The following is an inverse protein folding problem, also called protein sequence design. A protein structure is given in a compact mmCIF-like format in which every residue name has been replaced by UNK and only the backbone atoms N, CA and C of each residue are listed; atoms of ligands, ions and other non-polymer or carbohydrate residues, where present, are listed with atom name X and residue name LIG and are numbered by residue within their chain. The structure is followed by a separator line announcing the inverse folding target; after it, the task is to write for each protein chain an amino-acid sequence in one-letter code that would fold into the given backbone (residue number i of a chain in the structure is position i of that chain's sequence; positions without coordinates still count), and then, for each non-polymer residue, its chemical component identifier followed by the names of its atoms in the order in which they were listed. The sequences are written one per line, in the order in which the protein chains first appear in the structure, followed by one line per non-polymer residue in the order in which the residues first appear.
data_IF_665388114876
#
_entry.id   IF_665388114876
#
_cell.length_a   1.000
_cell.length_b   1.000
_cell.length_c   1.000
_cell.angle_alpha   90.00
_cell.angle_beta   90.00
_cell.angle_gamma   90.00
#
_symmetry.space_group_name_H-M   'P 1'
#
loop_
_entity.id
_entity.type
_entity.pdbx_description
1 polymer ?
#
# COMPACT_ATOMS: atom_id res chain seq x y z
N UNK A 1 -29.18 4.41 23.28
CA UNK A 1 -28.29 5.36 24.17
C UNK A 1 -26.93 5.65 23.05
N UNK A 2 -26.89 6.53 22.60
CA UNK A 2 -25.53 6.70 21.49
C UNK A 2 -24.56 7.41 22.49
N UNK A 3 -23.48 6.30 23.04
CA UNK A 3 -22.05 6.70 23.78
C UNK A 3 -22.06 7.65 23.02
N UNK A 4 -21.63 9.18 23.45
CA UNK A 4 -21.20 10.31 23.13
C UNK A 4 -19.55 10.10 23.07
N UNK A 5 -19.43 9.77 21.90
CA UNK A 5 -17.99 10.08 21.35
C UNK A 5 -17.00 11.20 21.30
N UNK A 6 -16.25 11.04 22.85
CA UNK A 6 -15.27 12.05 23.30
C UNK A 6 -14.69 12.90 22.29
N UNK A 7 -14.58 13.70 22.22
CA UNK A 7 -13.97 14.75 21.17
C UNK A 7 -12.61 13.78 21.41
N UNK A 8 -11.57 13.72 22.40
CA UNK A 8 -10.01 13.38 22.66
C UNK A 8 -10.02 11.77 22.10
N UNK A 9 -11.29 10.89 21.73
CA UNK A 9 -11.17 10.03 21.12
C UNK A 9 -10.66 10.00 19.70
N UNK A 10 -10.77 11.06 19.09
CA UNK A 10 -10.75 11.36 17.07
C UNK A 10 -9.48 11.74 17.35
N UNK A 11 -8.34 12.05 18.78
CA UNK A 11 -7.14 12.88 18.20
C UNK A 11 -6.22 11.91 18.69
N UNK A 12 -6.35 10.35 19.51
CA UNK A 12 -5.41 9.27 19.68
C UNK A 12 -4.14 9.34 19.12
N UNK A 13 -4.02 9.37 18.09
CA UNK A 13 -3.24 9.05 17.11
C UNK A 13 -1.90 10.06 17.18
N UNK A 14 -1.04 9.68 17.91
CA UNK A 14 0.15 10.87 17.62
C UNK A 14 0.87 10.95 16.59
N UNK A 15 1.23 9.90 16.02
CA UNK A 15 1.99 9.65 14.81
C UNK A 15 1.70 8.36 13.74
N UNK A 16 2.52 8.72 12.35
CA UNK A 16 2.09 7.81 11.58
C UNK A 16 1.75 6.15 11.71
N UNK A 17 2.84 5.85 12.64
CA UNK A 17 2.73 4.48 13.13
C UNK A 17 1.70 3.94 13.61
N UNK A 18 0.75 4.97 14.58
CA UNK A 18 -0.53 4.57 15.47
C UNK A 18 -1.28 4.66 14.27
N UNK A 19 -1.01 5.02 13.47
CA UNK A 19 -2.37 5.11 12.37
C UNK A 19 -2.01 3.95 11.74
N UNK A 20 -1.04 3.25 11.14
CA UNK A 20 -0.72 2.25 10.14
C UNK A 20 -1.18 0.84 11.44
N UNK A 21 -1.10 0.91 12.91
CA UNK A 21 -2.02 0.14 13.74
C UNK A 21 -3.01 -0.04 13.56
N UNK A 22 -3.83 1.24 13.43
CA UNK A 22 -5.02 1.13 12.78
C UNK A 22 -5.30 0.47 11.81
N UNK A 23 -4.63 0.85 10.35
CA UNK A 23 -5.13 0.35 9.33
C UNK A 23 -4.94 -1.17 9.32
N UNK A 24 -3.79 -1.91 10.14
CA UNK A 24 -3.81 -3.41 10.05
C UNK A 24 -5.39 -3.88 10.33
N UNK A 25 -5.95 -3.13 11.41
CA UNK A 25 -7.33 -3.34 11.69
C UNK A 25 -8.37 -3.98 10.55
N UNK A 26 -8.06 -3.01 9.29
CA UNK A 26 -8.71 -3.38 8.13
C UNK A 26 -7.99 -4.15 6.94
N UNK A 27 -9.03 -5.24 7.48
CA UNK A 27 -8.85 -6.34 6.28
C UNK A 27 -9.19 -6.13 5.14
N UNK A 28 -8.19 -7.04 4.38
CA UNK A 28 -7.73 -7.02 2.93
C UNK A 28 -8.60 -7.40 2.66
N UNK A 29 -9.19 -7.54 1.13
CA UNK A 29 -10.37 -8.00 0.40
C UNK A 29 -9.74 -9.38 -0.36
N UNK A 30 -10.73 -10.24 -0.21
CA UNK A 30 -9.98 -12.11 -0.41
C UNK A 30 -9.60 -11.85 -1.98
N UNK A 31 -10.29 -11.53 -2.85
CA UNK A 31 -9.88 -11.32 -3.93
C UNK A 31 -8.39 -10.53 -4.04
N UNK A 32 -8.29 -9.31 -3.41
CA UNK A 32 -7.20 -8.46 -3.81
C UNK A 32 -5.97 -9.89 -3.15
N UNK A 33 -6.10 -10.60 -2.06
CA UNK A 33 -4.99 -11.61 -1.58
C UNK A 33 -4.51 -12.74 -2.88
N UNK A 34 -5.87 -12.93 -3.06
CA UNK A 34 -5.94 -14.28 -4.26
C UNK A 34 -5.35 -13.65 -5.49
N UNK A 35 -5.81 -12.69 -5.81
CA UNK A 35 -4.57 -12.02 -7.10
C UNK A 35 -3.55 -11.60 -6.82
N UNK A 36 -2.66 -11.12 -5.66
CA UNK A 36 -1.44 -11.23 -5.43
C UNK A 36 -0.51 -12.46 -5.18
N UNK A 37 -1.31 -13.59 -4.70
CA UNK A 37 -0.90 -14.91 -4.33
C UNK A 37 -0.44 -15.72 -5.51
N UNK A 38 -1.55 -15.67 -6.66
CA UNK A 38 -1.55 -15.86 -8.05
C UNK A 38 -0.15 -15.11 -8.86
N UNK A 39 -0.15 -14.50 -8.82
CA UNK A 39 0.80 -13.18 -9.41
C UNK A 39 2.27 -13.45 -8.94
N UNK A 40 2.33 -13.74 -7.63
CA UNK A 40 3.49 -14.40 -6.52
C UNK A 40 3.81 -15.44 -7.46
N UNK A 41 2.88 -16.81 -7.11
CA UNK A 41 3.21 -17.81 -7.71
C UNK A 41 3.76 -17.94 -9.28
N UNK A 42 2.71 -17.74 -9.96
CA UNK A 42 3.74 -17.22 -11.50
C UNK A 42 4.74 -16.47 -11.48
N UNK A 43 5.32 -15.63 -10.99
CA UNK A 43 7.20 -14.78 -11.01
C UNK A 43 7.61 -15.58 -9.91
N UNK A 44 7.63 -16.89 -9.02
CA UNK A 44 8.06 -17.84 -8.72
C UNK A 44 8.36 -19.11 -9.28
N UNK A 45 7.31 -19.36 -10.07
CA UNK A 45 7.62 -20.69 -11.00
C UNK A 45 8.68 -20.06 -12.28
N UNK A 46 8.20 -18.70 -12.91
CA UNK A 46 9.58 -18.13 -13.62
C UNK A 46 10.71 -18.23 -13.24
N UNK A 47 11.05 -17.75 -12.36
CA UNK A 47 12.47 -17.45 -11.60
C UNK A 47 12.77 -19.09 -11.11
N UNK A 48 12.33 -19.88 -10.96
CA UNK A 48 12.64 -21.47 -10.75
C UNK A 48 12.89 -22.31 -11.96
N UNK A 49 11.94 -22.62 -12.61
CA UNK A 49 11.61 -23.67 -13.29
C UNK A 49 12.20 -23.00 -14.95
N UNK A 50 12.20 -22.13 -15.09
CA UNK A 50 12.40 -21.41 -16.46
C UNK A 50 14.00 -21.19 -16.36
N UNK A 51 14.71 -21.49 -15.76
CA UNK A 51 16.29 -21.44 -15.74
C UNK A 51 16.10 -19.85 -15.67
N UNK A 52 15.91 -18.95 -15.07
CA UNK A 52 16.35 -17.54 -15.76
C UNK A 52 18.25 -17.25 -15.04
N UNK A 53 18.79 -17.02 -16.00
CA UNK A 53 20.05 -16.25 -15.60
C UNK A 53 19.95 -15.52 -14.42
N UNK A 54 20.27 -15.69 -12.97
CA UNK A 54 20.63 -14.38 -12.10
C UNK A 54 20.55 -13.11 -12.74
N UNK A 55 21.84 -13.07 -13.51
CA UNK A 55 22.32 -11.55 -14.44
C UNK A 55 20.60 -11.11 -14.46
N UNK A 56 20.04 -11.49 -15.57
CA UNK A 56 18.65 -11.37 -15.88
C UNK A 56 17.97 -10.42 -14.75
N UNK A 57 17.43 -11.53 -13.95
CA UNK A 57 16.91 -11.48 -12.52
C UNK A 57 17.24 -10.42 -12.19
N UNK A 58 18.45 -9.89 -11.55
CA UNK A 58 18.70 -8.85 -11.02
C UNK A 58 18.46 -7.78 -11.81
N UNK A 59 18.87 -7.43 -13.68
CA UNK A 59 18.64 -6.25 -14.32
C UNK A 59 17.46 -6.26 -14.15
N UNK A 60 16.30 -7.33 -13.99
CA UNK A 60 14.69 -6.89 -14.34
C UNK A 60 13.85 -6.23 -12.77
N UNK A 61 14.83 -6.73 -11.48
CA UNK A 61 14.53 -6.04 -10.73
C UNK A 61 14.92 -5.01 -10.07
N UNK A 62 15.96 -4.28 -10.93
CA UNK A 62 16.71 -2.99 -11.13
C UNK A 62 15.43 -2.05 -11.89
N UNK A 63 14.93 -2.38 -13.54
CA UNK A 63 14.11 -1.83 -14.04
C UNK A 63 12.92 -1.64 -13.28
N UNK A 64 12.21 -3.07 -12.51
CA UNK A 64 11.22 -2.81 -11.91
C UNK A 64 11.18 -1.91 -11.02
N UNK A 65 12.23 -1.76 -9.84
CA UNK A 65 12.27 -0.78 -9.09
C UNK A 65 12.51 0.49 -9.55
N UNK A 66 12.92 0.91 -10.40
CA UNK A 66 12.90 2.51 -11.33
C UNK A 66 11.66 2.22 -11.49
N UNK A 67 11.23 1.87 -12.26
CA UNK A 67 9.50 2.03 -13.07
C UNK A 67 8.80 1.86 -11.46
N UNK A 68 8.30 1.47 -10.62
CA UNK A 68 7.91 1.41 -9.44
C UNK A 68 8.19 2.39 -8.51
N UNK A 69 8.99 2.90 -8.40
CA UNK A 69 9.54 4.21 -7.61
C UNK A 69 8.97 5.74 -8.47
N UNK A 70 9.18 5.83 -9.86
CA UNK A 70 8.34 6.79 -10.77
C UNK A 70 6.71 6.60 -10.56
N UNK A 71 6.55 5.62 -10.43
CA UNK A 71 5.12 5.02 -10.50
C UNK A 71 4.49 5.31 -8.71
N UNK A 72 4.89 5.28 -7.88
CA UNK A 72 4.75 5.62 -6.62
C UNK A 72 4.86 7.30 -6.06
N UNK A 73 5.89 7.42 -6.77
CA UNK A 73 6.00 9.55 -6.44
C UNK A 73 4.94 10.07 -7.18
N UNK A 74 5.02 9.87 -8.32
CA UNK A 74 4.02 10.04 -9.27
C UNK A 74 2.60 9.85 -8.60
N UNK A 75 1.88 8.79 -8.43
CA UNK A 75 0.49 8.57 -7.86
C UNK A 75 0.71 8.93 -6.53
N UNK A 76 1.54 9.46 -5.23
CA UNK A 76 1.27 9.94 -4.27
C UNK A 76 1.14 11.21 -4.38
N UNK A 77 1.45 12.19 -5.48
CA UNK A 77 0.48 13.72 -5.54
C UNK A 77 -0.75 13.42 -6.28
N UNK A 78 -0.97 12.37 -6.72
CA UNK A 78 -2.49 12.39 -7.08
C UNK A 78 -3.68 11.89 -5.96
N UNK A 79 -2.70 10.99 -4.95
CA UNK A 79 -3.54 10.54 -4.09
C UNK A 79 -3.59 11.90 -2.86
N UNK A 80 -2.59 12.81 -2.82
CA UNK A 80 -2.82 13.83 -1.90
C UNK A 80 -3.37 14.96 -2.39
N UNK A 81 -3.52 14.91 -3.80
CA UNK A 81 -4.60 15.87 -4.06
C UNK A 81 -6.12 15.34 -4.30
N UNK A 82 -6.52 14.05 -4.44
CA UNK A 82 -7.55 13.20 -3.97
C UNK A 82 -8.17 13.25 -2.68
N UNK A 83 -7.07 13.41 -1.80
CA UNK A 83 -7.55 13.65 -0.29
C UNK A 83 -7.69 14.74 -0.13
N UNK A 84 -7.01 15.71 -0.39
CA UNK A 84 -7.56 16.83 -0.56
C UNK A 84 -8.89 17.49 -0.87
N UNK A 85 -9.27 17.19 -1.92
CA UNK A 85 -10.49 17.29 -2.85
C UNK A 85 -12.09 16.44 -1.69
N UNK A 86 -11.29 15.50 -0.87
CA UNK A 86 -12.23 14.43 -0.14
C UNK A 86 -12.16 15.52 1.16
N UNK A 87 -11.43 16.42 1.70
CA UNK A 87 -11.63 16.28 2.90
C UNK A 87 -12.13 17.62 3.06
N UNK A 88 -12.38 18.83 1.23
CA UNK A 88 -13.00 19.88 1.61
C UNK A 88 -14.35 20.29 1.11
N UNK A 89 -14.92 18.89 0.29
CA UNK A 89 -15.85 18.85 -0.34
C UNK A 89 -16.88 18.52 1.04
N UNK A 90 -16.49 17.46 1.82
CA UNK A 90 -17.30 17.35 3.28
C UNK A 90 -17.76 18.67 3.77
N UNK A 91 -19.24 18.50 4.22
CA UNK A 91 -19.76 19.42 5.16
C UNK A 91 -19.38 18.94 6.61
N UNK A 92 -19.00 19.56 7.49
CA UNK A 92 -19.18 19.25 9.06
C UNK A 92 -19.93 18.74 9.53
N UNK A 93 -21.59 19.07 9.08
CA UNK A 93 -23.08 18.22 10.01
C UNK A 93 -22.60 16.70 9.38
N UNK A 94 -21.87 16.28 7.92
CA UNK A 94 -22.30 15.09 7.92
C UNK A 94 -21.21 14.66 8.53
N UNK A 95 -19.80 14.89 8.87
CA UNK A 95 -18.48 14.54 9.32
C UNK A 95 -19.09 14.11 11.00
N UNK A 96 -19.93 15.36 11.56
CA UNK A 96 -20.61 14.95 12.83
C UNK A 96 -21.34 13.96 12.80
N UNK A 97 -22.02 13.49 11.73
CA UNK A 97 -22.97 12.14 11.68
C UNK A 97 -22.40 10.99 11.42
N UNK A 98 -21.51 11.09 10.42
CA UNK A 98 -20.57 10.23 10.36
C UNK A 98 -19.19 9.49 12.03
N UNK A 99 -19.21 10.08 12.67
CA UNK A 99 -18.95 9.95 13.94
C UNK A 99 -19.62 9.26 14.95
N UNK A 100 -21.14 9.32 14.61
CA UNK A 100 -22.18 8.85 15.53
C UNK A 100 -22.31 7.43 14.91
N UNK A 101 -21.70 6.91 13.93
CA UNK A 101 -22.01 5.56 13.89
C UNK A 101 -20.60 4.87 13.48
N UNK A 102 -20.79 3.65 14.34
CA UNK A 102 -19.88 2.78 14.15
C UNK A 102 -19.81 1.75 13.06
N UNK A 103 -18.89 1.58 12.57
CA UNK A 103 -18.46 0.60 11.53
C UNK A 103 -18.87 -0.79 12.26
N UNK A 104 -19.32 -2.02 11.33
CA UNK A 104 -20.11 -2.65 11.64
C UNK A 104 -18.71 -4.24 11.98
N UNK A 105 -17.54 -4.22 11.25
CA UNK A 105 -16.80 -5.02 11.40
C UNK A 105 -15.58 -4.39 12.24
N UNK A 106 -15.14 -2.85 12.64
CA UNK A 106 -14.14 -2.25 13.27
C UNK A 106 -14.56 -1.67 14.50
N UNK A 107 -16.00 -1.48 14.65
CA UNK A 107 -16.05 -1.17 16.11
C UNK A 107 -15.90 0.67 15.94
N UNK A 108 -15.36 1.06 14.75
CA UNK A 108 -14.59 2.33 14.52
C UNK A 108 -15.55 3.39 14.19
N UNK A 109 -15.66 4.95 14.59
CA UNK A 109 -16.41 5.80 13.70
C UNK A 109 -15.98 5.56 12.68
N UNK A 110 -17.64 4.86 11.81
CA UNK A 110 -17.20 5.50 10.15
C UNK A 110 -16.59 6.43 9.85
N UNK A 111 -16.28 7.87 10.02
CA UNK A 111 -15.74 8.82 9.96
C UNK A 111 -14.19 8.11 9.59
N UNK A 112 -13.46 8.26 11.06
CA UNK A 112 -12.33 7.51 11.41
C UNK A 112 -11.72 6.21 10.75
N UNK A 113 -12.62 5.52 10.43
CA UNK A 113 -12.55 4.26 9.81
C UNK A 113 -12.19 4.38 8.16
N UNK A 114 -12.98 5.77 7.44
CA UNK A 114 -12.93 5.81 6.18
C UNK A 114 -10.83 6.53 6.02
N UNK A 115 -11.05 7.52 7.09
CA UNK A 115 -9.72 8.29 7.01
C UNK A 115 -8.34 7.07 7.06
N UNK A 116 -8.81 6.44 7.70
CA UNK A 116 -7.97 5.54 8.35
C UNK A 116 -7.50 4.01 6.70
N UNK A 117 -8.97 4.47 6.35
CA UNK A 117 -8.41 3.66 5.04
C UNK A 117 -7.97 4.19 3.81
N UNK A 118 -8.19 5.63 3.61
CA UNK A 118 -7.11 6.22 2.96
C UNK A 118 -5.64 6.62 3.21
N UNK A 119 -5.77 6.38 4.68
CA UNK A 119 -4.43 6.32 4.97
C UNK A 119 -3.63 4.99 4.94
N UNK A 120 -3.95 4.19 4.75
CA UNK A 120 -3.75 2.58 4.57
C UNK A 120 -3.62 2.79 3.25
N UNK A 121 -3.74 3.28 2.29
CA UNK A 121 -2.93 3.15 0.65
C UNK A 121 -1.77 4.21 0.78
N UNK A 122 -1.96 5.63 1.50
CA UNK A 122 -0.41 6.08 1.14
C UNK A 122 0.43 5.65 2.20
N UNK A 123 0.49 4.91 3.24
CA UNK A 123 1.42 4.05 3.97
C UNK A 123 1.55 3.21 3.03
N UNK A 124 0.79 2.53 1.85
CA UNK A 124 1.73 1.34 1.51
C UNK A 124 2.34 1.78 0.31
N UNK A 125 2.12 2.73 -0.57
CA UNK A 125 2.75 3.25 -1.69
C UNK A 125 3.96 4.08 -0.71
N UNK A 126 3.94 4.83 0.29
CA UNK A 126 5.36 5.26 0.63
C UNK A 126 6.17 3.94 1.21
N UNK A 127 5.82 2.86 1.83
CA UNK A 127 6.30 1.96 2.16
C UNK A 127 7.13 1.06 0.93
N UNK A 128 6.60 0.90 -0.40
CA UNK A 128 6.57 0.80 -1.34
C UNK A 128 7.93 1.59 -2.21
N UNK A 129 7.47 2.85 -2.17
CA UNK A 129 8.25 3.87 -2.67
C UNK A 129 9.83 3.52 -1.53
N UNK A 130 10.13 3.57 -0.53
CA UNK A 130 11.15 3.07 0.83
C UNK A 130 11.87 1.96 -0.79
N UNK A 131 11.19 0.88 -0.31
CA UNK A 131 11.77 -0.46 -1.22
C UNK A 131 12.04 -0.10 -2.25
N UNK A 132 11.74 0.39 -3.49
CA UNK A 132 12.14 0.60 -4.62
C UNK A 132 13.64 1.89 -4.89
N UNK A 133 13.55 2.61 -3.44
CA UNK A 133 14.47 3.35 -3.19
C UNK A 133 15.76 2.67 -2.77
N UNK A 134 15.70 1.75 -1.97
CA UNK A 134 16.46 0.95 -1.33
C UNK A 134 17.26 0.22 -2.56
N UNK A 135 16.57 -0.41 -3.41
CA UNK A 135 16.93 -1.23 -4.73
C UNK A 135 17.54 -0.25 -5.85
N UNK A 136 17.28 0.60 -5.77
CA UNK A 136 17.68 1.87 -6.72
C UNK A 136 19.43 2.39 -6.35
N UNK A 137 19.12 2.42 -5.06
CA UNK A 137 20.86 3.48 -4.13
C UNK A 137 21.41 1.89 -4.04
N UNK A 138 20.95 0.46 -3.24
CA UNK A 138 22.05 -0.49 -2.63
C UNK A 138 22.33 -1.51 -3.75
N UNK A 139 21.32 -1.56 -4.99
CA UNK A 139 21.62 -2.57 -5.88
C UNK A 139 22.44 -2.68 -7.38
N UNK A 140 22.98 -1.51 -7.37
CA UNK A 140 23.25 -0.87 -8.53
C UNK A 140 25.02 -1.46 -9.01
N UNK A 141 25.30 -1.72 -10.26
CA UNK A 141 26.22 -2.51 -10.31
C UNK A 141 27.36 -1.79 -10.02
N UNK A 142 28.43 -2.53 -9.23
CA UNK A 142 29.77 -1.91 -8.52
C UNK A 142 29.21 -1.10 -7.57
N UNK A 143 27.76 -1.31 -6.94
CA UNK A 143 27.42 -0.40 -5.79
C UNK A 143 27.97 -1.17 -4.17
N UNK A 144 27.79 -0.71 -3.40
CA UNK A 144 27.91 -1.81 -2.34
C UNK A 144 26.86 -2.57 -1.62
N UNK A 145 26.00 -3.00 -1.75
CA UNK A 145 24.92 -4.20 -2.05
C UNK A 145 25.93 -5.23 -2.57
N UNK A 146 26.09 -4.87 -4.10
CA UNK A 146 26.82 -5.86 -4.88
C UNK A 146 28.18 -6.28 -4.30
N UNK A 147 29.03 -5.67 -3.85
CA UNK A 147 30.44 -5.52 -2.80
C UNK A 147 30.22 -6.32 -2.09
N UNK A 148 29.08 -6.14 -0.83
CA UNK A 148 28.71 -7.03 0.07
C UNK A 148 28.38 -8.41 -0.25
N UNK A 149 27.23 -8.78 -1.05
CA UNK A 149 26.88 -9.76 -1.41
C UNK A 149 27.99 -10.50 -2.58
N UNK A 150 28.54 -10.15 -2.47
CA UNK A 150 29.68 -10.69 -2.81
C UNK A 150 31.17 -11.41 -2.14
N UNK A 151 31.06 -10.52 -1.25
CA UNK A 151 31.54 -10.93 -0.20
C UNK A 151 31.34 -12.07 0.72
N UNK A 152 29.85 -11.32 1.32
CA UNK A 152 29.27 -13.12 1.72
C UNK A 152 29.15 -14.31 1.64
N UNK A 153 29.83 -14.90 2.46
CA UNK A 153 30.75 -16.36 2.31
C UNK A 153 29.11 -16.82 2.13
N UNK A 154 27.97 -16.97 1.32
CA UNK A 154 26.87 -17.53 0.69
C UNK A 154 27.22 -18.66 -0.06
N UNK A 155 26.55 -19.77 -0.28
CA UNK A 155 26.57 -20.69 -1.49
C UNK A 155 25.65 -20.06 -2.50
N UNK A 156 26.22 -20.56 -3.72
CA UNK A 156 25.37 -19.64 -4.56
C UNK A 156 23.80 -20.35 -4.85
N UNK A 157 23.80 -20.98 -4.45
CA UNK A 157 22.10 -22.20 -4.21
C UNK A 157 21.41 -20.62 -3.70
N UNK A 158 22.23 -20.02 -2.24
CA UNK A 158 21.26 -19.56 -0.98
C UNK A 158 21.45 -18.04 -2.14
N UNK A 159 22.21 -17.65 -2.99
CA UNK A 159 22.53 -16.53 -3.29
C UNK A 159 21.74 -16.62 -4.47
N UNK A 160 21.25 -17.11 -5.43
CA UNK A 160 19.93 -17.36 -6.23
C UNK A 160 18.71 -17.46 -5.63
N UNK A 161 18.87 -18.44 -4.51
CA UNK A 161 17.33 -18.24 -3.70
C UNK A 161 17.35 -16.69 -3.44
N UNK A 162 18.03 -16.06 -2.87
CA UNK A 162 17.36 -14.54 -2.45
C UNK A 162 17.25 -13.57 -3.65
N UNK A 163 17.80 -13.61 -4.80
CA UNK A 163 17.96 -12.91 -5.87
C UNK A 163 16.16 -13.15 -6.70
N UNK A 164 15.73 -14.57 -6.27
CA UNK A 164 14.91 -14.98 -7.08
C UNK A 164 13.27 -14.24 -5.65
N UNK A 165 13.58 -14.56 -4.94
CA UNK A 165 12.86 -14.14 -3.55
C UNK A 165 12.41 -12.77 -3.76
N UNK A 166 13.62 -11.60 -4.06
CA UNK A 166 13.35 -10.47 -4.39
C UNK A 166 12.45 -9.82 -5.71
N UNK A 167 13.28 -10.65 -6.39
CA UNK A 167 12.75 -10.90 -8.05
C UNK A 167 10.96 -10.89 -7.85
N UNK A 168 10.44 -11.96 -6.94
CA UNK A 168 9.08 -11.82 -6.56
C UNK A 168 7.83 -11.20 -5.79
N UNK A 169 9.19 -10.28 -4.88
CA UNK A 169 8.32 -9.39 -3.77
C UNK A 169 8.23 -7.99 -5.24
N UNK A 170 9.49 -7.47 -5.33
CA UNK A 170 9.43 -6.51 -5.95
C UNK A 170 8.13 -6.65 -7.50
N UNK A 171 8.26 -8.04 -8.18
CA UNK A 171 7.26 -7.56 -8.81
C UNK A 171 5.70 -7.97 -8.91
N UNK A 172 5.68 -8.25 -7.70
CA UNK A 172 4.15 -8.58 -6.78
C UNK A 172 3.83 -7.24 -6.08
N UNK A 173 4.98 -6.61 -5.25
CA UNK A 173 4.85 -5.28 -5.13
C UNK A 173 4.02 -4.46 -5.91
N UNK A 174 4.25 -4.01 -7.47
CA UNK A 174 3.77 -3.12 -8.41
C UNK A 174 2.13 -3.84 -8.44
N UNK A 175 1.90 -4.79 -8.57
CA UNK A 175 0.55 -5.54 -8.93
C UNK A 175 -0.18 -5.09 -7.53
N UNK A 176 0.48 -4.96 -6.46
CA UNK A 176 -0.22 -4.96 -4.85
C UNK A 176 -0.58 -3.83 -4.85
N UNK A 177 0.28 -2.46 -5.63
CA UNK A 177 0.19 -1.13 -5.42
C UNK A 177 -0.92 -0.71 -6.31
N UNK A 178 -0.98 -1.13 -7.44
CA UNK A 178 -2.39 -1.22 -8.68
C UNK A 178 -3.78 -1.73 -8.08
N UNK A 179 -3.80 -2.21 -7.55
CA UNK A 179 -4.76 -3.11 -6.39
C UNK A 179 -4.86 -2.22 -5.69
N UNK A 180 -4.01 -1.88 -4.80
CA UNK A 180 -4.53 -0.51 -3.69
C UNK A 180 -5.45 0.88 -4.19
N UNK A 181 -4.76 0.68 -5.46
CA UNK A 181 -4.86 2.09 -6.13
C UNK A 181 -6.49 1.88 -6.58
N UNK A 182 -6.39 0.54 -6.89
CA UNK A 182 -8.61 0.53 -7.27
C UNK A 182 -8.90 0.56 -6.23
N UNK A 183 -8.62 0.01 -5.56
CA UNK A 183 -9.50 0.06 -3.85
C UNK A 183 -9.85 1.90 -3.55
N UNK A 184 -8.56 2.32 -3.55
CA UNK A 184 -8.80 3.79 -3.04
C UNK A 184 -9.80 4.66 -4.33
N UNK A 185 -9.32 4.43 -5.16
CA UNK A 185 -10.73 4.80 -6.38
C UNK A 185 -12.13 4.45 -6.41
N UNK A 186 -12.13 3.38 -5.99
CA UNK A 186 -13.56 2.60 -5.67
C UNK A 186 -13.89 3.81 -4.03
N UNK A 187 -12.84 3.55 -2.96
CA UNK A 187 -13.69 4.28 -2.26
C UNK A 187 -13.50 5.76 -1.90
N UNK A 188 -13.18 6.63 -3.20
CA UNK A 188 -13.60 8.02 -3.49
C UNK A 188 -15.14 7.67 -3.79
N UNK A 189 -15.08 6.92 -5.20
CA UNK A 189 -16.18 7.13 -5.30
C UNK A 189 -17.96 6.55 -4.59
N UNK A 190 -17.35 5.95 -3.96
CA UNK A 190 -18.47 5.34 -2.95
C UNK A 190 -18.41 6.28 -1.81
N UNK A 191 -17.49 7.32 -1.51
CA UNK A 191 -17.54 8.24 -0.41
C UNK A 191 -18.54 9.22 -1.25
N UNK A 192 -18.22 9.81 -2.37
CA UNK A 192 -19.01 11.14 -3.07
C UNK A 192 -20.51 10.63 -3.26
N UNK A 193 -20.61 9.36 -3.53
CA UNK A 193 -22.36 8.90 -3.31
C UNK A 193 -22.72 8.82 -2.58
N UNK A 194 -22.58 8.42 -1.23
CA UNK A 194 -23.25 8.42 0.19
C UNK A 194 -23.24 9.51 0.33
N UNK A 195 -22.30 10.75 -0.22
CA UNK A 195 -22.54 12.40 0.05
C UNK A 195 -23.59 13.39 -0.44
N UNK A 196 -23.71 13.01 -1.53
CA UNK A 196 -24.80 13.08 -2.46
C UNK A 196 -26.26 12.12 -1.83
N UNK A 197 -26.35 11.47 -1.26
CA UNK A 197 -27.47 10.56 -1.09
C UNK A 197 -28.14 11.20 0.54
N UNK A 198 -26.54 11.61 1.29
CA UNK A 198 -27.15 12.31 2.29
C UNK A 198 -27.95 13.78 2.55
N UNK A 199 -27.62 14.81 1.13
CA UNK A 199 -27.77 15.82 0.68
C UNK A 199 -29.23 15.84 0.16
N UNK A 200 -30.00 14.17 -0.22
CA UNK A 200 -30.95 14.53 -1.00
C UNK A 200 -31.83 13.64 0.22
N UNK A 201 -31.61 13.49 1.34
CA UNK A 201 -32.83 13.29 2.42
C UNK A 201 -32.87 14.37 3.53
N UNK A 202 -32.11 15.54 2.98
CA UNK A 202 -32.46 16.96 4.17
C UNK A 202 -33.30 17.43 3.12
#
# INVERSE_FOLDING_TARGET
MIEKIKAGDITKEKCLWDVYLLACKIKMSTSTLCSLLSVFILLFSNSFFLEKDSNVLITDIRNWSSLGFNFTVTTLGFLIAGFTIFATLSKPDMFLTMMAYEHPETKMPVLKYNFVSFMKVFIAFIFCTFLYLFVILFCQPKGVGSNVFKILPLTTEIKNGIISFTYCIIGSSIVYLLLVLKTFIFNIYAFIMNTIRWEYHI
#
